data_IF_625257815511
#
_entry.id   IF_625257815511
#
_cell.length_a   1.000
_cell.length_b   1.000
_cell.length_c   1.000
_cell.angle_alpha   90.00
_cell.angle_beta   90.00
_cell.angle_gamma   90.00
#
_symmetry.space_group_name_H-M   'P 1'
#
loop_
_entity.id
_entity.type
_entity.pdbx_description
1 polymer ?
#
# COMPACT_ATOMS: atom_id res chain seq x y z
N UNK A 1 2.23 9.07 -51.37
CA UNK A 1 1.75 10.35 -50.09
C UNK A 1 1.55 8.99 -48.59
N UNK A 2 2.31 7.95 -48.05
CA UNK A 2 1.60 7.05 -47.73
C UNK A 2 2.95 6.96 -46.09
N UNK A 3 3.96 7.98 -46.07
CA UNK A 3 4.83 7.85 -44.86
C UNK A 3 4.58 8.39 -43.86
N UNK A 4 3.23 9.64 -43.86
CA UNK A 4 2.96 10.23 -42.72
C UNK A 4 1.95 9.32 -41.83
N UNK A 5 1.51 8.44 -42.24
CA UNK A 5 0.92 7.48 -41.59
C UNK A 5 1.43 6.16 -40.27
N UNK A 6 2.78 6.22 -40.84
CA UNK A 6 3.43 5.19 -40.32
C UNK A 6 4.29 6.03 -38.79
N UNK A 7 5.03 7.15 -39.31
CA UNK A 7 5.11 8.31 -38.21
C UNK A 7 4.43 8.54 -37.30
N UNK A 8 3.45 8.47 -37.50
CA UNK A 8 2.06 8.99 -36.76
C UNK A 8 1.65 7.97 -35.64
N UNK A 9 1.56 6.97 -36.46
CA UNK A 9 1.62 5.70 -35.85
C UNK A 9 2.47 5.15 -34.57
N UNK A 10 3.41 5.19 -35.06
CA UNK A 10 4.75 4.96 -34.12
C UNK A 10 5.08 5.62 -33.33
N UNK A 11 4.41 7.07 -33.27
CA UNK A 11 4.74 8.21 -32.36
C UNK A 11 3.31 7.55 -30.84
N UNK A 12 2.45 7.09 -31.70
CA UNK A 12 1.08 7.03 -30.89
C UNK A 12 1.08 5.64 -29.92
N UNK A 13 2.19 4.79 -30.08
CA UNK A 13 2.51 3.69 -30.10
C UNK A 13 3.26 3.66 -29.02
N UNK A 14 4.25 4.50 -28.94
CA UNK A 14 5.50 4.78 -28.46
C UNK A 14 4.81 5.43 -27.37
N UNK A 15 4.24 6.27 -27.36
CA UNK A 15 3.66 7.07 -26.39
C UNK A 15 2.43 6.77 -25.63
N UNK A 16 1.88 5.50 -25.54
CA UNK A 16 0.97 4.50 -24.92
C UNK A 16 2.06 3.69 -23.89
N UNK A 17 3.38 3.33 -24.34
CA UNK A 17 3.99 2.19 -23.96
C UNK A 17 4.70 3.15 -22.59
N UNK A 18 5.02 4.31 -22.74
CA UNK A 18 5.37 5.54 -21.28
C UNK A 18 4.06 5.10 -20.55
N UNK A 19 2.93 5.46 -20.94
CA UNK A 19 1.73 4.94 -20.00
C UNK A 19 1.59 4.12 -19.72
N UNK A 20 2.25 3.27 -18.63
CA UNK A 20 1.59 2.34 -17.82
C UNK A 20 1.69 0.57 -17.86
N UNK A 21 2.79 0.25 -17.91
CA UNK A 21 2.57 -0.89 -16.90
C UNK A 21 3.21 -0.62 -15.24
N UNK A 22 2.02 -0.06 -14.77
CA UNK A 22 2.06 -0.03 -13.39
C UNK A 22 1.99 -1.77 -13.13
N UNK A 23 3.03 -1.70 -11.81
CA UNK A 23 3.63 -3.31 -11.45
C UNK A 23 1.99 -3.62 -10.69
N UNK A 24 1.82 -4.93 -10.66
CA UNK A 24 0.49 -5.29 -9.85
C UNK A 24 0.38 -4.91 -8.71
N UNK A 25 -0.62 -4.06 -8.49
CA UNK A 25 -1.25 -3.86 -6.95
C UNK A 25 -0.75 -4.93 -6.31
N UNK A 26 -0.45 -4.61 -5.11
CA UNK A 26 -0.16 -5.67 -3.92
C UNK A 26 -1.93 -6.04 -3.56
N UNK A 27 -1.98 -7.62 -4.24
CA UNK A 27 -3.32 -8.07 -3.90
C UNK A 27 -3.21 -8.92 -2.30
N UNK A 28 -4.21 -8.99 -1.90
CA UNK A 28 -4.62 -9.32 -0.42
C UNK A 28 -3.80 -10.62 -0.57
N UNK A 29 -3.94 -11.27 -0.77
CA UNK A 29 -3.02 -12.82 -0.89
C UNK A 29 -1.86 -13.04 -1.08
N UNK A 30 -0.85 -11.78 -1.55
CA UNK A 30 0.35 -11.37 -1.64
C UNK A 30 0.89 -10.47 -0.22
N UNK A 31 -0.17 -10.24 0.41
CA UNK A 31 -0.24 -9.39 1.20
C UNK A 31 -0.48 -10.37 2.82
N UNK A 32 -0.73 -11.62 3.17
CA UNK A 32 -1.22 -12.49 3.95
C UNK A 32 0.36 -13.18 3.48
N UNK A 33 0.67 -13.54 2.09
CA UNK A 33 2.19 -14.57 2.56
C UNK A 33 3.02 -13.49 2.89
N UNK A 34 2.93 -12.46 2.79
CA UNK A 34 4.43 -11.52 3.65
C UNK A 34 4.37 -11.41 5.24
N UNK A 35 3.42 -12.04 5.31
CA UNK A 35 3.29 -12.38 6.91
C UNK A 35 4.21 -13.33 7.45
N UNK A 36 5.02 -13.57 8.19
CA UNK A 36 5.55 -14.52 9.32
C UNK A 36 4.49 -15.58 9.88
N UNK A 37 4.61 -16.87 10.38
CA UNK A 37 3.74 -17.62 11.26
C UNK A 37 3.53 -16.62 12.74
N UNK A 38 4.87 -15.86 13.29
CA UNK A 38 4.65 -15.80 14.09
C UNK A 38 3.62 -13.78 14.25
N UNK A 39 3.02 -13.44 12.69
CA UNK A 39 2.54 -12.48 12.57
C UNK A 39 3.60 -10.85 12.51
N UNK A 40 4.75 -11.24 12.21
CA UNK A 40 5.67 -10.10 11.60
C UNK A 40 5.70 -10.04 10.53
N UNK A 41 6.25 -8.91 9.79
CA UNK A 41 6.48 -8.83 8.24
C UNK A 41 7.73 -9.09 7.76
N UNK A 42 8.02 -10.41 7.14
CA UNK A 42 9.31 -11.38 7.06
C UNK A 42 10.44 -10.21 6.15
N UNK A 43 9.36 -9.37 5.21
CA UNK A 43 10.20 -8.71 4.22
C UNK A 43 10.13 -7.12 3.93
N UNK A 44 10.11 -6.59 4.66
CA UNK A 44 10.23 -5.17 4.59
C UNK A 44 10.82 -4.18 3.73
N UNK A 45 11.67 -4.30 3.19
CA UNK A 45 12.06 -3.89 2.07
C UNK A 45 11.36 -4.19 0.82
N UNK A 46 11.15 -5.56 0.65
CA UNK A 46 10.13 -6.03 -0.48
C UNK A 46 9.12 -5.63 -0.78
N UNK A 47 8.48 -5.05 0.44
CA UNK A 47 6.92 -4.92 0.48
C UNK A 47 7.11 -3.86 0.91
N UNK A 48 7.72 -2.64 0.55
CA UNK A 48 7.85 -1.34 0.59
C UNK A 48 8.19 -0.94 -1.04
N UNK A 49 9.31 -1.74 -1.54
CA UNK A 49 9.47 -1.25 -2.68
C UNK A 49 8.35 -2.16 -3.49
N UNK A 50 7.54 -2.92 -3.12
CA UNK A 50 6.48 -3.52 -4.10
C UNK A 50 5.14 -2.21 -4.04
N UNK A 51 4.92 -2.01 -3.08
CA UNK A 51 3.61 -0.94 -2.83
C UNK A 51 4.05 1.00 -3.71
N UNK A 52 5.76 1.00 -3.51
CA UNK A 52 5.95 2.18 -4.23
C UNK A 52 5.70 1.82 -5.52
N UNK A 53 6.31 0.75 -6.09
CA UNK A 53 6.42 0.47 -7.83
C UNK A 53 4.99 0.46 -7.80
N UNK A 54 4.07 -0.31 -7.67
CA UNK A 54 2.42 -1.02 -7.62
C UNK A 54 1.49 -0.52 -6.90
N UNK A 55 1.65 0.20 -6.31
CA UNK A 55 0.87 0.62 -5.27
C UNK A 55 -0.22 -0.85 -4.36
N UNK A 56 -1.11 0.06 -3.95
CA UNK A 56 -1.89 -1.08 -2.71
C UNK A 56 -3.24 -1.20 -3.17
N UNK A 57 -3.66 -2.60 -3.59
CA UNK A 57 -5.17 -3.11 -3.71
C UNK A 57 -6.17 -2.17 -2.58
N UNK A 58 -6.98 -1.57 -2.85
CA UNK A 58 -8.09 -0.89 -2.17
C UNK A 58 -8.62 -1.69 -1.57
N UNK A 59 -8.94 -2.84 -1.09
CA UNK A 59 -9.52 -3.89 -0.36
C UNK A 59 -8.27 -3.81 0.90
N UNK A 60 -6.96 -4.17 0.98
CA UNK A 60 -5.88 -4.21 1.47
C UNK A 60 -5.65 -3.11 2.13
N UNK A 61 -5.84 -1.66 1.95
CA UNK A 61 -5.51 -0.37 2.46
C UNK A 61 -5.38 -0.30 3.63
N UNK A 62 -6.79 -0.59 4.29
CA UNK A 62 -6.79 -0.18 5.61
C UNK A 62 -6.16 -0.89 6.90
N UNK A 63 -5.21 -2.20 6.10
CA UNK A 63 -4.39 -2.52 6.91
C UNK A 63 -2.89 -2.69 6.79
N UNK A 64 -2.16 -1.78 5.54
CA UNK A 64 -1.30 -1.94 5.05
C UNK A 64 -0.55 -0.30 5.77
N UNK A 65 -1.81 0.36 5.56
CA UNK A 65 -1.23 1.80 5.35
C UNK A 65 -1.20 2.25 7.44
N UNK A 66 -1.53 1.48 8.16
CA UNK A 66 -1.08 1.39 9.97
C UNK A 66 0.38 1.22 9.61
N UNK A 67 0.89 0.25 9.01
CA UNK A 67 2.62 0.27 8.89
C UNK A 67 3.03 1.13 8.18
N UNK A 68 2.30 1.72 6.84
CA UNK A 68 3.08 2.48 6.08
C UNK A 68 3.48 4.13 6.38
N UNK A 69 2.18 4.73 7.45
CA UNK A 69 2.16 5.24 8.15
C UNK A 69 3.00 5.61 10.09
N UNK A 70 3.83 4.46 10.02
CA UNK A 70 4.28 3.90 11.65
C UNK A 70 3.84 3.60 12.43
N UNK A 71 2.64 3.83 12.16
CA UNK A 71 1.26 3.29 13.51
C UNK A 71 1.66 2.10 14.02
N UNK A 72 1.75 0.76 13.41
CA UNK A 72 2.55 0.02 13.49
C UNK A 72 3.56 -0.35 12.93
N UNK A 73 4.67 -0.53 14.12
CA UNK A 73 6.03 -1.51 13.81
C UNK A 73 5.92 -2.55 12.90
N UNK A 74 7.10 -2.76 12.03
CA UNK A 74 6.74 -3.91 10.87
C UNK A 74 7.44 -5.10 11.26
N UNK A 75 7.63 -4.89 12.90
CA UNK A 75 8.68 -6.19 13.83
C UNK A 75 7.43 -6.80 14.91
N UNK A 76 5.91 -5.30 14.99
CA UNK A 76 5.14 -5.96 15.85
C UNK A 76 4.20 -7.27 15.49
N UNK A 77 4.05 -8.12 16.78
CA UNK A 77 2.99 -8.80 16.35
C UNK A 77 1.57 -8.45 16.23
N UNK A 78 0.68 -9.61 16.02
CA UNK A 78 -0.81 -9.38 15.81
C UNK A 78 -1.40 -8.76 16.84
N UNK A 79 -1.02 -9.73 18.25
CA UNK A 79 -1.49 -8.99 19.83
C UNK A 79 -1.02 -7.73 19.89
N UNK A 80 0.25 -6.91 19.84
CA UNK A 80 0.61 -5.92 19.84
C UNK A 80 0.29 -4.57 19.24
N UNK A 81 -0.48 -5.27 17.86
CA UNK A 81 -0.90 -4.12 17.17
C UNK A 81 -2.56 -4.11 17.64
N UNK A 82 -3.32 -5.11 18.02
CA UNK A 82 -4.29 -4.98 19.04
C UNK A 82 -4.28 -4.06 19.79
N UNK A 83 -3.18 -4.22 21.33
CA UNK A 83 -3.47 -3.29 22.03
C UNK A 83 -3.33 -1.88 21.55
N UNK A 84 -1.93 -2.10 20.38
CA UNK A 84 -1.93 -0.39 20.03
C UNK A 84 -3.40 0.43 19.43
N UNK A 85 -4.05 -0.80 18.34
CA UNK A 85 -5.63 -0.41 18.13
C UNK A 85 -6.19 0.40 19.73
N UNK A 86 -6.21 -0.50 20.42
CA UNK A 86 -7.26 0.02 21.49
C UNK A 86 -6.43 0.61 22.25
N UNK A 87 -5.71 1.11 22.78
CA UNK A 87 -4.97 2.32 22.82
C UNK A 87 -5.29 3.71 22.47
N UNK A 88 -5.03 3.71 20.68
CA UNK A 88 -5.36 4.49 20.06
C UNK A 88 -6.51 5.28 19.70
N UNK A 89 -7.35 4.29 20.00
CA UNK A 89 -8.92 4.52 19.88
C UNK A 89 -9.52 5.43 21.22
N UNK A 90 -8.80 4.55 22.50
CA UNK A 90 -8.60 5.54 23.98
C UNK A 90 -8.71 6.56 23.69
N UNK A 91 -7.61 6.61 23.31
CA UNK A 91 -6.60 8.73 22.61
C UNK A 91 -7.70 9.12 22.02
N UNK A 92 -7.93 8.68 20.97
CA UNK A 92 -8.57 9.56 20.23
C UNK A 92 -10.15 9.97 20.77
N UNK A 93 -10.87 8.78 21.23
CA UNK A 93 -12.23 9.46 22.26
C UNK A 93 -12.16 10.53 23.23
N UNK A 94 -10.71 10.15 23.90
CA UNK A 94 -10.25 11.25 24.76
C UNK A 94 -10.31 12.86 24.22
N UNK A 95 -9.20 12.78 22.67
CA UNK A 95 -8.86 13.87 22.32
C UNK A 95 -10.48 14.78 21.62
N UNK A 96 -11.46 13.54 20.99
CA UNK A 96 -12.60 14.21 20.22
C UNK A 96 -13.93 14.93 21.85
N UNK A 97 -13.67 14.28 22.97
CA UNK A 97 -14.70 14.59 24.18
C UNK A 97 -14.25 16.09 23.97
N UNK A 98 -13.14 16.62 23.63
CA UNK A 98 -13.38 18.16 24.34
C UNK A 98 -13.31 19.31 23.11
N UNK A 99 -13.87 18.78 21.89
CA UNK A 99 -14.64 19.49 20.92
C UNK A 99 -15.91 20.39 20.72
N UNK A 100 -16.67 20.53 22.03
CA UNK A 100 -17.65 20.52 22.18
C UNK A 100 -18.12 21.20 23.55
N UNK A 101 -17.41 22.11 24.20
CA UNK A 101 -17.33 23.14 24.79
C UNK A 101 -17.59 24.57 24.63
#
# INVERSE_FOLDING_TARGET
>A
MRAGVFIIRGLIQKYQFEFTKRKRVLSPQQWESSFAPDGRIRNRGKLLKRVRRGGVDPSIRAEVWPFLLGVYGLDTTKDERDVIRTQNRKKYEKLGINTFF
#
